data_IF_334764144295
#
_entry.id   IF_334764144295
#
_cell.length_a   1.000
_cell.length_b   1.000
_cell.length_c   1.000
_cell.angle_alpha   90.00
_cell.angle_beta   90.00
_cell.angle_gamma   90.00
#
_symmetry.space_group_name_H-M   'P 1'
#
loop_
_entity.id
_entity.type
_entity.pdbx_description
1 polymer ?
#
# COMPACT_ATOMS: atom_id res chain seq x y z
N UNK A 1 -4.94 0.71 -13.56
CA UNK A 1 -4.75 1.53 -11.87
C UNK A 1 -3.67 2.03 -11.71
N UNK A 2 -3.67 3.57 -11.67
CA UNK A 2 -2.39 4.31 -11.31
C UNK A 2 -2.42 4.85 -10.28
N UNK A 3 -1.32 4.73 -9.31
CA UNK A 3 -1.56 4.88 -7.92
C UNK A 3 0.06 5.90 -7.65
N UNK A 4 -0.09 6.53 -6.87
CA UNK A 4 1.50 7.77 -5.99
C UNK A 4 1.29 7.90 -4.90
N UNK A 5 2.67 7.97 -4.27
CA UNK A 5 2.48 8.46 -3.25
C UNK A 5 3.64 9.91 -3.04
N UNK A 6 3.07 10.69 -1.98
CA UNK A 6 3.35 11.73 -1.77
C UNK A 6 3.87 11.86 -0.12
N UNK A 7 5.81 12.46 0.11
CA UNK A 7 5.94 12.54 0.94
C UNK A 7 5.69 13.87 1.19
N UNK A 8 5.18 14.75 2.08
CA UNK A 8 5.26 15.85 3.10
C UNK A 8 6.46 15.94 4.05
N UNK A 9 7.40 16.41 3.54
CA UNK A 9 8.58 17.18 4.25
C UNK A 9 8.32 18.13 5.21
N UNK A 10 7.35 18.86 5.46
CA UNK A 10 6.94 19.49 6.69
C UNK A 10 6.42 19.05 7.62
N UNK A 11 5.64 18.17 7.03
CA UNK A 11 4.50 17.90 8.23
C UNK A 11 4.69 16.01 8.62
N UNK A 12 5.63 15.86 7.86
CA UNK A 12 6.41 14.48 8.03
C UNK A 12 4.78 13.24 7.42
N UNK A 13 4.05 13.62 6.77
CA UNK A 13 2.77 12.98 6.56
C UNK A 13 2.73 12.12 5.16
N UNK A 14 2.69 10.57 5.21
CA UNK A 14 2.45 10.18 4.09
C UNK A 14 0.77 10.02 3.46
N UNK A 15 1.20 11.11 2.23
CA UNK A 15 -0.15 10.80 1.61
C UNK A 15 -0.22 10.14 0.14
N UNK A 16 -1.40 8.56 0.09
CA UNK A 16 -1.44 8.07 -0.75
C UNK A 16 -2.30 8.07 -1.90
N UNK A 17 -2.22 8.41 -2.93
CA UNK A 17 -3.83 8.60 -4.09
C UNK A 17 -3.91 7.08 -4.85
N UNK A 18 -4.66 7.03 -5.33
CA UNK A 18 -5.19 6.07 -6.40
C UNK A 18 -6.08 6.80 -7.26
N UNK A 19 -5.94 6.57 -8.94
CA UNK A 19 -6.78 6.95 -9.71
C UNK A 19 -8.61 6.31 -9.34
N UNK A 20 -9.52 7.22 -9.44
CA UNK A 20 -10.61 6.37 -9.26
C UNK A 20 -11.69 7.19 -10.48
N UNK A 21 -12.39 6.94 -11.27
CA UNK A 21 -13.07 7.67 -12.21
C UNK A 21 -12.83 8.58 -12.53
N UNK A 22 -11.17 9.01 -12.99
CA UNK A 22 -10.85 9.88 -13.93
C UNK A 22 -10.17 10.69 -12.93
N UNK A 23 -10.34 10.86 -11.22
CA UNK A 23 -9.48 11.75 -10.10
C UNK A 23 -8.78 11.15 -9.70
N UNK A 24 -7.46 11.30 -8.87
CA UNK A 24 -7.07 11.08 -7.72
C UNK A 24 -7.32 11.38 -6.82
N UNK A 25 -8.38 9.95 -5.91
CA UNK A 25 -8.64 9.85 -4.67
C UNK A 25 -7.82 9.53 -3.70
N UNK A 26 -7.94 10.21 -2.35
CA UNK A 26 -6.53 9.88 -0.86
C UNK A 26 -7.45 8.42 -0.93
N UNK A 27 -5.99 7.78 -0.38
CA UNK A 27 -6.26 6.12 0.44
C UNK A 27 -6.19 6.36 1.54
N UNK A 28 -7.15 6.34 2.17
CA UNK A 28 -7.53 6.73 3.86
C UNK A 28 -6.95 4.96 4.72
N UNK A 29 -6.07 5.47 5.48
CA UNK A 29 -5.93 4.52 6.22
C UNK A 29 -6.88 3.67 7.01
N UNK A 30 -6.46 1.94 7.14
CA UNK A 30 -7.57 1.74 8.10
C UNK A 30 -7.71 1.81 9.56
N UNK A 31 -8.25 0.99 10.28
CA UNK A 31 -8.25 1.33 11.64
C UNK A 31 -7.71 1.16 12.73
N UNK A 32 -6.35 0.19 11.98
CA UNK A 32 -5.29 0.05 12.35
C UNK A 32 -4.24 1.00 12.11
N UNK A 33 -4.72 2.07 11.18
CA UNK A 33 -3.36 3.12 10.64
C UNK A 33 -2.76 2.68 9.23
N UNK A 34 -3.21 1.67 8.86
CA UNK A 34 -2.29 1.04 7.58
C UNK A 34 -3.30 1.18 6.57
N UNK A 35 -2.35 1.87 5.40
CA UNK A 35 -2.67 2.41 3.83
C UNK A 35 -2.20 0.98 2.84
N UNK A 36 -3.10 0.97 2.29
CA UNK A 36 -3.51 -0.71 1.23
C UNK A 36 -3.54 0.06 -0.34
N UNK A 37 -2.46 -0.60 -0.59
CA UNK A 37 -2.58 -0.44 -1.89
C UNK A 37 -3.35 -1.30 -2.77
N UNK A 38 -4.18 -0.67 -3.98
CA UNK A 38 -5.56 -1.48 -4.66
C UNK A 38 -4.78 -2.28 -5.54
N UNK A 39 -3.83 -1.43 -5.96
CA UNK A 39 -2.85 -2.31 -7.48
C UNK A 39 -1.93 -3.00 -7.09
N UNK A 40 -1.53 -3.16 -5.67
CA UNK A 40 -0.83 -4.35 -5.19
C UNK A 40 -1.32 -4.85 -3.90
N UNK A 41 -2.22 -5.64 -3.89
CA UNK A 41 -2.80 -6.31 -2.99
C UNK A 41 -1.65 -6.87 -1.92
N UNK A 42 -1.84 -6.63 -0.44
CA UNK A 42 -0.92 -6.88 0.22
C UNK A 42 0.17 -6.08 0.51
N UNK A 43 0.10 -5.05 -0.22
CA UNK A 43 1.42 -3.97 -0.47
C UNK A 43 0.74 -2.92 0.87
N UNK A 44 1.05 -3.28 2.10
CA UNK A 44 0.26 -2.54 3.24
C UNK A 44 1.63 -1.14 4.22
N UNK A 45 1.13 -0.33 3.96
CA UNK A 45 2.17 0.42 4.67
C UNK A 45 1.68 1.55 5.94
N UNK A 46 2.44 1.40 6.86
CA UNK A 46 1.48 2.16 8.06
C UNK A 46 2.68 3.33 8.14
N UNK A 47 2.07 4.18 8.25
CA UNK A 47 1.80 5.62 8.24
C UNK A 47 2.81 6.23 9.14
N UNK A 48 2.02 5.76 10.30
CA UNK A 48 2.64 6.26 11.72
C UNK A 48 4.19 6.01 11.52
N UNK A 49 4.70 4.73 11.44
CA UNK A 49 5.84 4.14 11.98
C UNK A 49 6.57 4.86 10.89
N UNK A 50 6.17 4.81 9.51
CA UNK A 50 6.87 5.98 8.55
C UNK A 50 7.63 6.92 8.97
N UNK A 51 6.49 8.00 9.82
CA UNK A 51 6.78 9.10 10.17
C UNK A 51 7.73 8.97 11.30
N UNK A 52 7.82 8.20 12.01
CA UNK A 52 8.49 7.69 12.96
C UNK A 52 9.94 7.41 12.99
N UNK A 53 9.98 7.28 11.14
CA UNK A 53 11.29 6.26 10.59
C UNK A 53 11.84 4.99 11.18
N UNK A 54 10.45 4.13 11.91
CA UNK A 54 10.40 2.90 12.57
C UNK A 54 10.18 1.66 11.12
N UNK A 55 11.71 1.85 9.97
CA UNK A 55 11.57 0.80 9.11
C UNK A 55 11.21 -0.82 9.72
N UNK A 56 11.45 -0.64 10.70
CA UNK A 56 11.21 -2.44 11.27
C UNK A 56 10.12 -2.85 11.04
N UNK A 57 8.94 -1.74 12.05
CA UNK A 57 7.45 -1.63 11.80
C UNK A 57 6.96 -1.41 10.25
N UNK A 58 7.48 -0.69 9.32
CA UNK A 58 7.19 -0.47 8.22
C UNK A 58 7.07 -2.11 7.63
N UNK A 59 8.39 -2.50 7.55
CA UNK A 59 8.89 -4.30 7.09
C UNK A 59 7.96 -5.46 7.39
N UNK A 60 7.43 -5.03 8.99
CA UNK A 60 6.47 -5.97 9.55
C UNK A 60 5.12 -6.08 8.76
N UNK A 61 4.63 -4.90 8.82
CA UNK A 61 3.09 -4.34 7.92
C UNK A 61 3.75 -4.87 6.71
N UNK A 62 4.32 -4.87 5.64
CA UNK A 62 4.47 -5.06 4.60
C UNK A 62 4.46 -6.55 4.54
N UNK A 63 5.40 -7.40 5.53
CA UNK A 63 5.14 -9.39 5.56
C UNK A 63 3.81 -9.51 5.66
N UNK A 64 2.99 -9.29 6.80
CA UNK A 64 2.00 -9.37 7.14
C UNK A 64 0.74 -9.13 6.23
N UNK A 65 1.09 -7.80 5.32
CA UNK A 65 0.29 -7.75 4.17
C UNK A 65 0.15 -8.73 2.91
N UNK A 66 1.75 -9.44 2.98
CA UNK A 66 1.89 -10.57 1.93
C UNK A 66 1.66 -11.99 2.04
N UNK A 67 1.15 -11.99 3.32
CA UNK A 67 1.18 -13.36 4.07
C UNK A 67 -1.03 -13.19 4.34
N UNK A 68 -1.36 -12.12 3.32
CA UNK A 68 -3.03 -12.77 3.08
C UNK A 68 -3.34 -13.58 1.59
N UNK A 69 -4.36 -13.99 2.13
CA UNK A 69 -5.32 -14.41 0.75
C UNK A 69 -5.45 -13.30 -0.18
N UNK A 70 -5.51 -12.34 0.16
CA UNK A 70 -5.52 -11.33 -1.14
C UNK A 70 -3.97 -11.31 -1.93
N UNK A 71 -3.15 -11.38 -1.51
CA UNK A 71 -1.63 -11.35 -1.89
C UNK A 71 -1.50 -12.92 -2.50
N UNK A 72 -1.68 -13.52 -2.19
CA UNK A 72 -1.85 -14.91 -2.88
C UNK A 72 -2.19 -14.92 -4.46
N UNK A 73 -3.78 -14.86 -4.17
CA UNK A 73 -4.43 -14.93 -5.58
C UNK A 73 -3.91 -13.44 -6.48
N UNK A 74 -3.56 -12.54 -5.94
CA UNK A 74 -2.87 -11.42 -7.01
C UNK A 74 -1.29 -12.17 -7.46
N UNK A 75 -0.71 -12.94 -7.02
CA UNK A 75 0.69 -13.18 -7.48
C UNK A 75 -0.02 -14.74 -7.96
N UNK A 76 -1.00 -15.29 -7.93
CA UNK A 76 -1.49 -16.47 -8.98
C UNK A 76 -1.75 -15.75 -10.47
N UNK A 77 -2.83 -14.38 -10.37
CA UNK A 77 -3.18 -13.64 -11.60
C UNK A 77 -2.15 -13.38 -11.85
N UNK A 78 -0.64 -12.69 -11.33
CA UNK A 78 0.45 -12.53 -11.89
C UNK A 78 1.17 -13.43 -13.03
N UNK A 79 0.98 -15.06 -11.96
CA UNK A 79 1.71 -15.87 -13.04
C UNK A 79 1.38 -16.26 -14.02
N UNK A 80 -0.29 -16.39 -14.09
CA UNK A 80 -0.88 -16.65 -15.28
C UNK A 80 -0.45 -15.38 -16.52
N UNK A 81 -0.77 -14.48 -16.16
CA UNK A 81 -0.34 -13.43 -17.37
C UNK A 81 1.29 -13.73 -17.63
N UNK A 82 2.35 -13.81 -16.91
CA UNK A 82 3.29 -13.98 -17.18
C UNK A 82 3.70 -15.35 -18.07
N UNK A 83 2.78 -16.45 -18.07
CA UNK A 83 2.88 -17.45 -19.06
C UNK A 83 1.90 -17.64 -20.12
N UNK A 84 1.70 -16.37 -20.37
CA UNK A 84 0.56 -16.23 -21.80
C UNK A 84 1.36 -14.85 -23.13
#
# INVERSE_FOLDING_TARGET
MREYVVWQIEDSELSWFALESDNYALLHADDDGLLESRAFPGLRLDAEALRQRDLAAVLETVRDGTETDGHDAFVERLRQKHSA
#
